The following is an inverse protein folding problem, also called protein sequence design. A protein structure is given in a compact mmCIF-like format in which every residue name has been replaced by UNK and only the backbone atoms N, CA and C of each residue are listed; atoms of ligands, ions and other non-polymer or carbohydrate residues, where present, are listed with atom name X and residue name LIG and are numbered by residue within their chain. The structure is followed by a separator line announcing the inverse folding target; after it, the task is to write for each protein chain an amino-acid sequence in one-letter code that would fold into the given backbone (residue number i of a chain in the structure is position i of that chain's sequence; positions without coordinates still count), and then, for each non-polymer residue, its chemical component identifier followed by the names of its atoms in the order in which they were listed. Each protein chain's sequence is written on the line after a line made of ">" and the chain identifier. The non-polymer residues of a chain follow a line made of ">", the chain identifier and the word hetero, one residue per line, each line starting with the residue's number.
data_IF_079439942552
#
_entry.id   IF_079439942552
#
_cell.length_a   1.000
_cell.length_b   1.000
_cell.length_c   1.000
_cell.angle_alpha   90.00
_cell.angle_beta   90.00
_cell.angle_gamma   90.00
#
_symmetry.space_group_name_H-M   'P 1'
#
loop_
_entity.id
_entity.type
_entity.pdbx_description
1 polymer ?
#
# COMPACT_ATOMS: atom_id res chain seq x y z
N UNK A 1 -12.66 -21.19 -20.42
CA UNK A 1 -12.64 -20.54 -18.90
C UNK A 1 -11.42 -19.99 -18.43
N UNK A 2 -11.52 -18.50 -18.61
CA UNK A 2 -10.10 -17.97 -18.32
C UNK A 2 -10.36 -17.77 -16.59
N UNK A 3 -9.52 -18.20 -15.97
CA UNK A 3 -9.21 -17.76 -14.53
C UNK A 3 -8.53 -16.62 -15.09
N UNK A 4 -9.46 -15.62 -14.72
CA UNK A 4 -8.94 -14.32 -14.09
C UNK A 4 -8.84 -14.35 -12.61
N UNK A 5 -8.38 -15.30 -11.99
CA UNK A 5 -8.26 -15.42 -10.86
C UNK A 5 -7.54 -13.92 -10.46
N UNK A 6 -8.25 -13.26 -9.94
CA UNK A 6 -8.31 -11.85 -9.09
C UNK A 6 -7.04 -11.71 -8.77
N UNK A 7 -5.95 -11.44 -8.91
CA UNK A 7 -3.97 -10.71 -8.56
C UNK A 7 -4.47 -9.52 -8.35
N UNK A 8 -6.21 -8.91 -8.41
CA UNK A 8 -6.69 -7.15 -8.24
C UNK A 8 -6.12 -7.20 -6.60
N UNK A 9 -5.70 -7.85 -5.60
CA UNK A 9 -5.21 -7.34 -4.75
C UNK A 9 -3.39 -7.46 -4.38
N UNK A 10 -3.20 -7.99 -5.24
CA UNK A 10 -1.63 -7.84 -5.00
C UNK A 10 -0.91 -6.62 -5.14
N UNK A 11 -0.16 -6.32 -4.39
CA UNK A 11 0.64 -5.06 -4.12
C UNK A 11 1.98 -5.29 -4.17
N UNK A 12 2.47 -4.30 -5.10
CA UNK A 12 4.11 -4.56 -5.45
C UNK A 12 5.14 -3.34 -4.87
N UNK A 13 5.70 -3.90 -3.62
CA UNK A 13 7.09 -2.98 -3.61
C UNK A 13 8.19 -3.89 -3.76
N UNK A 14 9.01 -2.59 -3.20
CA UNK A 14 10.40 -2.89 -3.22
C UNK A 14 11.51 -2.91 -1.87
N UNK A 15 11.94 -3.98 -1.14
CA UNK A 15 12.82 -3.80 0.28
C UNK A 15 13.90 -2.58 -0.25
N UNK A 16 14.25 -2.20 -1.41
CA UNK A 16 15.29 -1.89 -1.87
C UNK A 16 16.46 -2.45 -2.21
N UNK A 17 16.12 -4.06 -2.47
CA UNK A 17 17.00 -4.86 -2.95
C UNK A 17 16.01 -5.29 -3.95
N UNK A 18 15.28 -5.57 -3.96
CA UNK A 18 14.18 -6.87 -4.95
C UNK A 18 12.66 -6.14 -4.53
N UNK A 19 12.01 -6.02 -6.14
CA UNK A 19 10.36 -6.14 -6.04
C UNK A 19 10.03 -7.41 -5.39
N UNK A 20 9.34 -7.00 -4.47
CA UNK A 20 8.71 -8.02 -4.22
C UNK A 20 6.87 -7.47 -4.25
N UNK A 21 6.29 -9.07 -3.97
CA UNK A 21 4.59 -9.24 -4.29
C UNK A 21 3.91 -9.20 -2.75
N UNK A 22 3.70 -8.22 -2.11
CA UNK A 22 2.56 -8.38 -0.96
C UNK A 22 0.88 -8.67 -1.60
N UNK A 23 0.37 -9.06 -0.17
CA UNK A 23 -0.85 -9.16 0.08
C UNK A 23 -1.48 -8.39 1.15
N UNK A 24 -2.49 -7.58 1.36
CA UNK A 24 -3.18 -7.17 2.30
C UNK A 24 -3.59 -8.40 3.12
N UNK A 25 -3.47 -8.00 4.87
CA UNK A 25 -3.76 -9.10 5.92
C UNK A 25 -4.25 -8.56 6.84
N UNK A 26 -5.50 -9.00 7.16
CA UNK A 26 -6.46 -8.18 7.87
C UNK A 26 -6.64 -9.34 9.19
N UNK A 27 -6.83 -8.33 10.36
CA UNK A 27 -7.06 -9.42 11.73
C UNK A 27 -8.10 -8.17 12.21
N UNK A 28 -9.18 -8.79 12.97
CA UNK A 28 -10.16 -8.47 13.65
C UNK A 28 -10.24 -7.32 14.19
N UNK A 29 -9.27 -6.90 15.32
CA UNK A 29 -9.05 -5.79 15.99
C UNK A 29 -7.81 -5.06 15.72
N UNK A 30 -7.16 -5.06 14.53
CA UNK A 30 -5.83 -4.38 14.05
C UNK A 30 -5.66 -3.77 12.80
N UNK A 31 -5.11 -2.84 12.49
CA UNK A 31 -4.85 -2.24 11.51
C UNK A 31 -4.54 -3.07 10.36
N UNK A 32 -4.63 -2.96 8.87
CA UNK A 32 -4.79 -4.40 7.78
C UNK A 32 -2.81 -3.97 7.55
N UNK A 33 -2.54 -4.99 7.28
CA UNK A 33 -1.07 -5.24 7.38
C UNK A 33 -0.65 -6.16 5.88
N UNK A 34 0.79 -5.46 5.09
CA UNK A 34 1.11 -6.33 4.72
C UNK A 34 1.67 -7.15 4.92
N UNK A 35 1.50 -8.41 4.26
CA UNK A 35 2.33 -10.10 4.52
C UNK A 35 2.88 -10.46 3.02
N UNK A 36 4.31 -10.90 2.85
CA UNK A 36 5.04 -11.41 2.02
C UNK A 36 4.08 -12.95 1.50
N UNK A 37 4.99 -13.31 0.40
CA UNK A 37 4.85 -15.00 0.16
C UNK A 37 5.07 -15.94 1.27
N UNK A 38 5.93 -15.61 1.84
CA UNK A 38 6.20 -16.52 3.60
C UNK A 38 5.51 -16.57 4.50
N UNK A 39 4.51 -15.10 4.10
CA UNK A 39 3.75 -15.07 5.72
C UNK A 39 4.26 -13.85 7.01
N UNK A 40 5.60 -13.53 6.56
CA UNK A 40 5.95 -12.56 7.32
C UNK A 40 5.38 -10.90 6.98
N UNK A 41 5.40 -10.53 8.29
CA UNK A 41 4.21 -9.05 7.95
C UNK A 41 5.24 -7.74 7.94
N UNK A 42 5.28 -7.21 6.85
CA UNK A 42 5.92 -6.00 6.78
C UNK A 42 5.86 -4.64 6.89
N UNK A 43 6.63 -3.91 7.73
CA UNK A 43 6.42 -2.55 8.22
C UNK A 43 6.33 -1.78 7.55
N UNK A 44 5.72 -0.60 7.25
CA UNK A 44 5.67 0.65 5.87
C UNK A 44 6.69 1.29 5.87
N UNK A 45 8.10 0.89 6.98
CA UNK A 45 9.09 1.67 6.45
C UNK A 45 10.21 0.80 6.15
N UNK A 46 9.55 -0.68 6.18
CA UNK A 46 10.53 -1.72 5.47
C UNK A 46 11.09 -1.54 4.02
N UNK A 47 9.94 -1.07 3.31
CA UNK A 47 9.26 -0.91 1.69
C UNK A 47 9.07 0.21 1.21
N UNK A 48 9.32 0.51 0.02
CA UNK A 48 8.99 1.45 -0.85
C UNK A 48 7.56 0.55 -1.71
N UNK A 49 6.41 1.11 -1.60
CA UNK A 49 5.45 0.72 -2.53
C UNK A 49 4.97 1.52 -3.85
N UNK A 50 5.46 0.11 -4.72
CA UNK A 50 5.41 0.60 -6.29
C UNK A 50 4.09 0.35 -7.27
N UNK A 51 3.19 -0.37 -6.81
CA UNK A 51 2.29 -0.61 -7.20
C UNK A 51 0.69 -1.04 -6.23
N UNK A 52 -0.42 -0.61 -6.49
CA UNK A 52 -1.54 -1.37 -5.51
C UNK A 52 -2.76 -1.32 -6.51
N UNK A 53 -3.54 -2.30 -6.10
CA UNK A 53 -4.95 -1.75 -6.83
C UNK A 53 -5.70 -0.72 -5.94
N UNK A 54 -6.45 0.37 -6.56
CA UNK A 54 -7.08 0.99 -5.94
C UNK A 54 -7.83 0.71 -4.99
N UNK A 55 -8.87 -0.34 -4.76
CA UNK A 55 -9.34 -1.37 -3.54
C UNK A 55 -8.44 -1.48 -2.51
N UNK A 56 -7.08 -1.57 -2.35
CA UNK A 56 -5.72 -1.84 -1.49
C UNK A 56 -5.87 -0.44 -0.68
N UNK A 57 -6.22 0.85 -1.95
CA UNK A 57 -5.65 2.39 -1.36
C UNK A 57 -6.29 2.42 0.36
N UNK A 58 -7.77 2.52 0.27
CA UNK A 58 -8.02 2.61 1.60
C UNK A 58 -7.20 1.84 3.22
N UNK A 59 -7.26 0.71 2.63
CA UNK A 59 -6.22 0.12 3.92
C UNK A 59 -5.24 0.20 3.91
N UNK A 60 -4.10 0.28 2.96
CA UNK A 60 -2.82 0.89 2.66
C UNK A 60 -2.81 2.00 3.79
N UNK A 61 -3.19 2.49 3.41
CA UNK A 61 -3.64 4.82 4.38
C UNK A 61 -3.67 3.73 5.54
N UNK A 62 -4.92 3.01 6.10
CA UNK A 62 -4.63 2.60 7.17
C UNK A 62 -4.14 1.82 7.88
N UNK A 63 -2.93 0.90 7.35
CA UNK A 63 -1.98 0.10 7.87
C UNK A 63 -1.14 1.40 7.95
N UNK A 64 -1.00 2.84 7.40
CA UNK A 64 0.29 3.21 7.02
C UNK A 64 1.12 3.04 6.48
N UNK A 65 1.46 2.76 5.34
CA UNK A 65 1.99 2.44 4.22
C UNK A 65 1.57 3.16 3.19
N UNK A 66 0.96 4.17 2.94
CA UNK A 66 0.69 5.66 2.63
C UNK A 66 0.70 6.69 3.22
N UNK A 67 1.56 7.56 3.23
CA UNK A 67 1.07 8.81 3.23
C UNK A 67 -0.66 9.39 3.69
N UNK A 68 -0.66 9.62 4.76
CA UNK A 68 -2.29 9.81 4.83
C UNK A 68 -1.94 11.57 4.38
N UNK A 69 -1.89 11.40 2.99
CA UNK A 69 -2.35 12.89 2.15
C UNK A 69 -3.75 13.38 2.51
N UNK A 70 -4.02 14.91 2.96
CA UNK A 70 -5.25 15.06 2.71
C UNK A 70 -5.38 15.53 1.47
N UNK A 71 -6.45 15.17 0.98
CA UNK A 71 -6.26 15.22 -0.54
C UNK A 71 -6.69 16.39 -0.52
N UNK A 72 -5.46 16.81 -1.29
CA UNK A 72 -5.61 18.31 -2.23
C UNK A 72 -6.89 19.50 -1.58
N UNK A 73 -5.76 20.39 -0.50
CA UNK A 73 -5.98 21.64 -0.98
C UNK A 73 -4.97 22.48 0.02
N UNK A 74 -4.26 23.57 -0.61
CA UNK A 74 -3.13 24.00 -0.40
C UNK A 74 -1.93 24.48 -0.62
N UNK A 75 -1.48 23.77 -1.51
CA UNK A 75 0.42 23.70 -2.22
C UNK A 75 0.15 24.57 -3.27
N UNK A 76 -0.72 25.26 -3.22
CA UNK A 76 -0.94 27.06 -4.21
C UNK A 76 -0.76 28.13 -3.42
N UNK A 77 0.16 28.24 -2.41
CA UNK A 77 0.92 29.45 -2.45
C UNK A 77 1.92 30.01 -3.30
N UNK A 78 1.24 30.30 -4.39
CA UNK A 78 1.98 30.82 -5.41
C UNK A 78 2.16 32.30 -5.10
N UNK A 79 3.00 32.62 -4.83
CA UNK A 79 3.86 34.21 -4.63
C UNK A 79 2.79 35.38 -4.83
N UNK A 80 3.52 36.56 -4.29
CA UNK A 80 3.28 38.01 -4.21
C UNK A 80 2.47 38.69 -3.61
N UNK A 81 2.76 39.41 -2.20
CA UNK A 81 2.90 40.81 -2.24
C UNK A 81 4.41 41.17 -1.17
#
# INVERSE_FOLDING_TARGET
>A
MIETDVDSLAVFASDGSIIQRLRLFYLDDAPPTLIDDAGVRIAPWEINLLHWPREAEADLRRGGYLPVCPSDTELWCNCAD
#
